data_IF_798337063788
#
_entry.id   IF_798337063788
#
_cell.length_a   1.000
_cell.length_b   1.000
_cell.length_c   1.000
_cell.angle_alpha   90.00
_cell.angle_beta   90.00
_cell.angle_gamma   90.00
#
_symmetry.space_group_name_H-M   'P 1'
#
loop_
_entity.id
_entity.type
_entity.pdbx_description
1 polymer ?
#
# COMPACT_ATOMS: atom_id res chain seq x y z
N UNK A 1 -32.21 -14.27 -22.24
CA UNK A 1 -31.47 -13.17 -21.73
C UNK A 1 -32.03 -13.33 -20.10
N UNK A 2 -31.49 -13.45 -18.95
CA UNK A 2 -31.71 -13.01 -17.77
C UNK A 2 -31.62 -11.56 -17.25
N UNK A 3 -31.70 -11.23 -16.52
CA UNK A 3 -31.41 -9.90 -15.92
C UNK A 3 -30.30 -9.49 -15.67
N UNK A 4 -29.41 -10.51 -15.47
CA UNK A 4 -28.19 -10.19 -14.67
C UNK A 4 -27.23 -10.69 -15.69
N UNK A 5 -27.17 -11.07 -16.87
CA UNK A 5 -26.80 -11.41 -18.16
C UNK A 5 -26.63 -9.96 -18.85
N UNK A 6 -28.17 -9.51 -18.69
CA UNK A 6 -28.32 -8.34 -19.70
C UNK A 6 -27.61 -7.64 -18.82
N UNK A 7 -27.51 -6.70 -17.77
CA UNK A 7 -26.82 -6.14 -16.52
C UNK A 7 -25.26 -6.15 -16.65
N UNK A 8 -24.76 -7.35 -17.25
CA UNK A 8 -23.31 -7.55 -17.41
C UNK A 8 -23.23 -7.18 -18.43
N UNK A 9 -23.99 -7.27 -20.05
CA UNK A 9 -23.58 -6.57 -20.73
C UNK A 9 -23.17 -5.15 -20.92
N UNK A 10 -24.54 -4.53 -20.61
CA UNK A 10 -24.49 -3.30 -20.36
C UNK A 10 -23.68 -2.28 -19.64
N UNK A 11 -23.12 -2.91 -18.49
CA UNK A 11 -21.58 -2.51 -17.49
C UNK A 11 -20.43 -3.26 -19.25
N UNK A 12 -20.16 -4.10 -19.75
CA UNK A 12 -19.29 -4.07 -20.45
C UNK A 12 -18.92 -2.78 -21.45
N UNK A 13 -20.52 -3.12 -22.29
CA UNK A 13 -20.66 -1.95 -22.91
C UNK A 13 -20.22 -1.00 -22.68
N UNK A 14 -20.28 -0.24 -21.34
CA UNK A 14 -19.99 1.27 -20.83
C UNK A 14 -18.49 1.08 -20.74
N UNK A 15 -18.22 -0.03 -19.76
CA UNK A 15 -16.34 0.02 -19.68
C UNK A 15 -15.91 0.34 -21.28
N UNK A 16 -16.14 0.18 -22.22
CA UNK A 16 -16.13 0.00 -23.29
C UNK A 16 -15.36 1.06 -24.29
N UNK A 17 -16.63 2.35 -23.69
CA UNK A 17 -16.64 3.81 -23.98
C UNK A 17 -15.04 4.14 -23.37
N UNK A 18 -15.08 5.36 -24.79
CA UNK A 18 -13.05 5.93 -24.60
C UNK A 18 -12.84 7.09 -23.34
N UNK A 19 -14.40 7.65 -23.20
CA UNK A 19 -14.68 8.60 -22.62
C UNK A 19 -14.38 8.19 -20.97
N UNK A 20 -14.35 7.46 -20.51
CA UNK A 20 -14.62 6.95 -18.73
C UNK A 20 -13.31 7.66 -18.20
N UNK A 21 -13.78 8.34 -17.41
CA UNK A 21 -12.96 8.85 -16.55
C UNK A 21 -12.44 8.09 -15.46
N UNK A 22 -11.31 7.73 -14.45
CA UNK A 22 -10.05 6.86 -13.89
C UNK A 22 -11.38 6.19 -13.16
N UNK A 23 -12.36 7.02 -12.30
CA UNK A 23 -13.37 6.24 -11.05
C UNK A 23 -14.26 5.56 -11.57
N UNK A 24 -14.76 6.34 -12.39
CA UNK A 24 -15.92 5.20 -13.25
C UNK A 24 -15.49 4.08 -14.01
N UNK A 25 -13.95 4.15 -14.42
CA UNK A 25 -13.98 2.48 -14.49
C UNK A 25 -13.78 2.16 -13.82
N UNK A 26 -13.33 2.51 -12.64
CA UNK A 26 -13.02 1.73 -10.71
C UNK A 26 -14.01 1.23 -10.94
N UNK A 27 -15.17 2.26 -10.73
CA UNK A 27 -16.66 1.45 -10.44
C UNK A 27 -17.22 0.30 -11.32
N UNK A 28 -16.62 0.80 -12.53
CA UNK A 28 -17.77 -0.58 -13.27
C UNK A 28 -17.07 -1.80 -13.41
N UNK A 29 -15.92 -1.72 -13.29
CA UNK A 29 -14.86 -2.73 -13.03
C UNK A 29 -15.36 -4.07 -12.06
N UNK A 30 -14.97 -3.09 -11.24
CA UNK A 30 -15.79 -3.67 -9.36
C UNK A 30 -17.33 -4.22 -9.19
N UNK A 31 -17.85 -2.96 -10.43
CA UNK A 31 -19.32 -4.36 -10.28
C UNK A 31 -19.65 -5.34 -11.38
N UNK A 32 -18.70 -4.96 -12.04
CA UNK A 32 -18.49 -6.22 -13.52
C UNK A 32 -18.14 -7.21 -12.44
N UNK A 33 -16.88 -7.51 -11.74
CA UNK A 33 -15.99 -8.59 -11.38
C UNK A 33 -17.09 -9.27 -9.69
N UNK A 34 -17.92 -7.88 -9.12
CA UNK A 34 -18.73 -8.54 -8.25
C UNK A 34 -20.02 -9.02 -8.76
N UNK A 35 -20.34 -8.91 -10.24
CA UNK A 35 -21.31 -9.53 -10.64
C UNK A 35 -21.06 -11.23 -11.07
N UNK A 36 -19.95 -11.34 -12.10
CA UNK A 36 -19.39 -12.46 -12.53
C UNK A 36 -19.11 -13.20 -11.39
N UNK A 37 -18.84 -12.97 -10.49
CA UNK A 37 -17.72 -13.62 -9.08
C UNK A 37 -18.93 -14.05 -8.10
N UNK A 38 -20.04 -13.29 -8.59
CA UNK A 38 -21.21 -13.25 -7.32
C UNK A 38 -21.07 -12.97 -5.90
N UNK A 39 -19.84 -11.97 -6.06
CA UNK A 39 -19.37 -11.55 -4.62
C UNK A 39 -19.78 -9.99 -4.33
N UNK A 40 -19.90 -9.58 -3.22
CA UNK A 40 -19.78 -8.31 -2.70
C UNK A 40 -18.29 -7.28 -3.48
N UNK A 41 -18.75 -6.16 -3.54
CA UNK A 41 -17.57 -5.39 -3.97
C UNK A 41 -16.31 -5.38 -2.71
N UNK A 42 -16.62 -5.17 -1.56
CA UNK A 42 -15.58 -5.76 -0.87
C UNK A 42 -14.94 -7.26 -0.95
N UNK A 43 -15.66 -8.42 -0.64
CA UNK A 43 -15.31 -9.71 -1.01
C UNK A 43 -14.59 -9.88 -2.47
N UNK A 44 -14.48 -8.99 -3.59
CA UNK A 44 -13.90 -8.75 -5.13
C UNK A 44 -12.75 -8.11 -4.33
N UNK A 45 -12.78 -6.74 -3.51
CA UNK A 45 -11.60 -6.31 -3.12
C UNK A 45 -10.32 -6.94 -2.43
N UNK A 46 -10.76 -8.06 -1.86
CA UNK A 46 -10.36 -8.79 -0.55
C UNK A 46 -9.72 -9.92 -1.16
N UNK A 47 -10.05 -10.57 -2.09
CA UNK A 47 -9.90 -11.54 -3.80
C UNK A 47 -8.46 -11.25 -3.80
N UNK A 48 -8.87 -9.90 -4.75
CA UNK A 48 -7.55 -9.04 -5.55
C UNK A 48 -6.41 -8.71 -4.28
N UNK A 49 -6.61 -8.56 -3.38
CA UNK A 49 -5.60 -8.27 -2.40
C UNK A 49 -4.94 -9.81 -2.12
N UNK A 50 -5.74 -10.75 -1.99
CA UNK A 50 -5.14 -12.24 -1.66
C UNK A 50 -4.53 -12.64 -3.11
N UNK A 51 -4.68 -12.22 -4.01
CA UNK A 51 -4.58 -12.78 -5.35
C UNK A 51 -2.80 -12.38 -5.44
N UNK A 52 -2.65 -11.11 -5.25
CA UNK A 52 -1.63 -10.17 -5.43
C UNK A 52 -0.55 -11.06 -4.36
N UNK A 53 -0.93 -11.02 -3.14
CA UNK A 53 0.10 -11.71 -2.10
C UNK A 53 0.44 -13.10 -2.52
N UNK A 54 -0.37 -14.14 -2.96
CA UNK A 54 -0.05 -15.20 -3.59
C UNK A 54 1.04 -15.09 -4.62
N UNK A 55 0.68 -14.12 -5.82
CA UNK A 55 1.84 -13.92 -6.55
C UNK A 55 3.31 -13.55 -5.81
N UNK A 56 3.53 -12.55 -5.25
CA UNK A 56 4.40 -12.27 -5.01
C UNK A 56 4.90 -13.28 -3.69
N UNK A 57 4.60 -13.78 -2.98
CA UNK A 57 5.29 -15.45 -2.22
C UNK A 57 5.74 -16.69 -3.54
N UNK A 58 5.15 -16.33 -4.75
CA UNK A 58 5.65 -17.51 -5.66
C UNK A 58 6.63 -16.67 -6.34
N UNK A 59 7.05 -15.73 -6.78
CA UNK A 59 8.14 -14.63 -6.86
C UNK A 59 9.39 -14.80 -5.71
N UNK A 60 8.75 -14.42 -4.74
CA UNK A 60 9.69 -14.86 -3.56
C UNK A 60 10.50 -16.25 -3.32
N UNK A 61 9.87 -17.42 -3.53
CA UNK A 61 9.95 -18.57 -3.79
C UNK A 61 10.91 -18.85 -5.00
N UNK A 62 10.54 -18.48 -5.92
CA UNK A 62 11.15 -19.27 -7.01
C UNK A 62 12.92 -18.37 -6.90
N UNK A 63 12.92 -16.80 -6.24
CA UNK A 63 14.16 -16.05 -5.50
C UNK A 63 15.35 -17.08 -5.06
N UNK A 64 14.55 -17.68 -3.99
CA UNK A 64 15.38 -18.65 -3.02
C UNK A 64 15.79 -19.81 -3.97
N UNK A 65 14.76 -20.53 -4.57
CA UNK A 65 15.67 -21.30 -4.97
C UNK A 65 17.01 -21.54 -6.41
N UNK A 66 16.63 -20.34 -6.76
CA UNK A 66 17.69 -19.96 -7.75
C UNK A 66 19.02 -19.63 -7.33
N UNK A 67 19.01 -19.40 -5.60
CA UNK A 67 20.06 -19.01 -4.96
C UNK A 67 20.90 -20.28 -4.56
N UNK A 68 20.22 -21.19 -3.63
CA UNK A 68 20.25 -22.28 -3.07
C UNK A 68 20.98 -23.63 -4.42
N UNK A 69 20.81 -24.03 -5.51
CA UNK A 69 21.48 -24.51 -6.53
C UNK A 69 22.69 -24.11 -7.18
N UNK A 70 23.50 -22.72 -6.83
CA UNK A 70 24.38 -22.65 -7.29
C UNK A 70 25.66 -22.97 -6.13
N UNK A 71 25.06 -23.14 -4.94
CA UNK A 71 26.11 -23.25 -4.06
C UNK A 71 25.97 -24.57 -3.63
N UNK A 72 26.72 -25.52 -4.01
CA UNK A 72 27.65 -27.06 -3.91
C UNK A 72 28.04 -27.82 -5.45
N UNK A 73 29.30 -27.09 -5.57
CA UNK A 73 30.58 -27.82 -6.29
C UNK A 73 31.50 -28.18 -5.40
N UNK A 74 31.64 -28.55 -4.31
CA UNK A 74 33.03 -29.22 -3.51
C UNK A 74 32.47 -30.31 -2.87
N UNK A 75 33.55 -31.33 -3.50
CA UNK A 75 33.32 -32.44 -3.98
C UNK A 75 33.92 -32.56 -1.85
N UNK A 76 33.53 -33.30 -0.89
CA UNK A 76 34.38 -34.25 -0.65
C UNK A 76 34.13 -35.62 -0.04
N UNK A 77 35.29 -36.58 0.02
CA UNK A 77 35.22 -37.97 -0.34
C UNK A 77 34.43 -38.82 1.45
N UNK A 78 33.81 -39.81 0.49
CA UNK A 78 33.67 -41.04 2.04
C UNK A 78 34.22 -40.79 3.20
N UNK A 79 33.22 -41.13 3.80
CA UNK A 79 33.60 -42.30 5.20
C UNK A 79 32.21 -42.82 5.45
N UNK A 80 32.05 -43.91 6.00
CA UNK A 80 30.76 -44.88 5.96
C UNK A 80 30.52 -44.12 7.78
N UNK A 81 29.42 -44.15 8.43
CA UNK A 81 28.94 -44.78 9.43
C UNK A 81 27.52 -44.29 10.07
N UNK A 82 26.79 -44.99 10.27
CA UNK A 82 25.62 -45.24 11.37
C UNK A 82 24.44 -44.06 11.08
N UNK A 83 23.44 -45.31 10.97
CA UNK A 83 21.80 -44.87 11.70
C UNK A 83 21.81 -43.95 12.76
N UNK A 84 20.81 -42.83 12.26
CA UNK A 84 20.20 -42.34 13.12
C UNK A 84 18.57 -42.30 12.43
N UNK A 85 17.88 -42.91 13.18
CA UNK A 85 16.26 -42.64 12.80
C UNK A 85 15.95 -41.06 13.37
N UNK A 86 15.66 -40.19 13.38
CA UNK A 86 14.97 -39.44 14.16
C UNK A 86 13.63 -38.49 13.07
N UNK A 87 12.75 -38.84 13.65
CA UNK A 87 11.02 -38.63 13.29
C UNK A 87 11.20 -36.79 13.06
N UNK A 88 11.10 -36.77 12.18
CA UNK A 88 10.73 -34.89 11.30
C UNK A 88 8.83 -34.90 11.96
N UNK A 89 8.56 -35.01 13.26
CA UNK A 89 7.12 -34.52 13.61
C UNK A 89 7.32 -32.64 13.29
N UNK A 90 6.47 -32.72 12.34
CA UNK A 90 6.53 -31.35 11.64
C UNK A 90 5.14 -30.98 12.10
N UNK A 91 4.50 -31.13 13.76
CA UNK A 91 3.39 -30.67 14.32
C UNK A 91 3.75 -29.08 14.00
N UNK A 92 3.14 -28.43 13.04
CA UNK A 92 2.76 -26.93 13.58
C UNK A 92 1.11 -26.79 13.57
N UNK A 93 1.12 -26.53 14.68
CA UNK A 93 -0.40 -26.28 15.64
C UNK A 93 -1.20 -25.28 14.75
N UNK A 94 -2.16 -25.66 14.13
CA UNK A 94 -3.68 -25.74 13.08
C UNK A 94 -3.95 -24.16 13.28
N UNK A 95 -3.48 -23.26 12.16
CA UNK A 95 -4.46 -22.42 11.66
C UNK A 95 -5.37 -22.55 10.46
N UNK A 96 -6.61 -22.51 11.05
CA UNK A 96 -7.84 -22.33 10.36
C UNK A 96 -7.24 -22.45 8.71
N UNK A 97 -7.17 -23.27 7.68
CA UNK A 97 -6.78 -23.17 6.28
C UNK A 97 -7.87 -23.54 5.30
N UNK A 98 -9.33 -23.49 6.04
CA UNK A 98 -10.38 -23.45 4.73
C UNK A 98 -10.75 -22.37 3.47
N UNK A 99 -10.10 -21.01 4.56
CA UNK A 99 -10.83 -19.98 3.78
C UNK A 99 -9.56 -19.34 2.46
N UNK A 100 -8.50 -19.42 2.74
CA UNK A 100 -6.77 -19.15 2.65
C UNK A 100 -6.68 -19.60 0.76
N UNK A 101 -7.79 -20.94 -0.07
CA UNK A 101 -7.45 -21.16 -1.06
C UNK A 101 -8.01 -20.07 -2.19
N UNK A 102 -7.40 -19.45 -3.10
CA UNK A 102 -8.44 -18.45 -3.74
C UNK A 102 -8.43 -20.01 -5.48
N UNK A 103 -10.03 -19.62 -5.68
CA UNK A 103 -10.57 -20.57 -6.39
C UNK A 103 -9.64 -20.49 -7.94
N UNK A 104 -9.38 -21.61 -8.69
CA UNK A 104 -8.94 -21.50 -10.07
C UNK A 104 -9.97 -20.57 -10.68
N UNK A 105 -10.99 -21.24 -10.60
CA UNK A 105 -12.15 -20.28 -11.42
C UNK A 105 -12.13 -19.16 -11.40
N UNK A 106 -11.71 -18.09 -10.02
CA UNK A 106 -12.13 -16.93 -9.58
C UNK A 106 -11.18 -16.15 -10.18
N UNK A 107 -10.05 -16.79 -10.29
CA UNK A 107 -8.65 -16.19 -11.01
C UNK A 107 -8.91 -16.04 -12.25
N UNK A 108 -9.34 -17.39 -12.89
CA UNK A 108 -9.88 -17.35 -14.43
C UNK A 108 -11.08 -16.11 -14.73
N UNK A 109 -12.00 -15.61 -13.69
CA UNK A 109 -12.84 -14.77 -13.64
C UNK A 109 -12.28 -13.60 -14.20
N UNK A 110 -11.52 -12.95 -12.88
CA UNK A 110 -11.05 -12.07 -13.07
C UNK A 110 -9.81 -11.59 -14.10
N UNK A 111 -9.14 -12.95 -14.87
CA UNK A 111 -8.34 -12.69 -15.31
C UNK A 111 -8.52 -12.21 -17.01
N UNK A 112 -10.48 -12.84 -17.30
CA UNK A 112 -11.07 -12.99 -18.35
C UNK A 112 -11.48 -11.51 -18.46
N UNK A 113 -11.79 -10.89 -17.27
CA UNK A 113 -12.50 -9.56 -17.49
C UNK A 113 -11.59 -8.23 -17.23
N UNK A 114 -10.45 -8.37 -16.82
CA UNK A 114 -9.37 -7.57 -17.37
C UNK A 114 -8.78 -7.76 -18.45
N UNK A 115 -8.37 -9.22 -19.44
CA UNK A 115 -8.31 -9.41 -20.95
C UNK A 115 -9.28 -8.88 -21.38
N UNK A 116 -10.55 -8.76 -21.84
CA UNK A 116 -11.91 -8.09 -22.59
C UNK A 116 -11.89 -6.67 -22.32
N UNK A 117 -11.29 -6.15 -20.98
CA UNK A 117 -10.99 -4.36 -21.26
C UNK A 117 -9.86 -4.00 -21.97
N UNK A 118 -8.74 -4.85 -21.48
CA UNK A 118 -7.72 -4.37 -22.72
C UNK A 118 -6.96 -3.61 -22.19
N UNK A 119 -7.33 -2.43 -21.28
CA UNK A 119 -6.43 -1.13 -21.15
C UNK A 119 -5.57 -1.56 -19.56
N UNK A 120 -5.91 -2.83 -18.55
CA UNK A 120 -5.82 -2.55 -17.28
C UNK A 120 -5.13 -3.81 -17.08
N UNK A 121 -4.27 -4.08 -15.87
CA UNK A 121 -4.13 -5.63 -15.39
C UNK A 121 -4.63 -5.83 -13.87
N UNK A 122 -5.21 -6.50 -13.64
CA UNK A 122 -5.69 -6.63 -11.77
C UNK A 122 -4.63 -6.28 -11.14
N UNK A 123 -3.47 -6.28 -11.48
CA UNK A 123 -2.16 -5.42 -10.37
C UNK A 123 -2.35 -3.79 -10.22
N UNK A 124 -2.22 -3.59 -11.66
CA UNK A 124 -2.39 -2.17 -11.93
C UNK A 124 -3.52 -1.24 -11.36
N UNK A 125 -4.42 -2.16 -11.09
CA UNK A 125 -5.79 -1.69 -10.66
C UNK A 125 -5.50 -1.74 -9.35
N UNK A 126 -5.13 -2.70 -8.55
CA UNK A 126 -5.40 -3.03 -7.43
C UNK A 126 -4.30 -1.66 -7.03
N UNK A 127 -3.28 -1.39 -7.54
CA UNK A 127 -2.28 -0.35 -6.72
C UNK A 127 -2.72 1.21 -7.40
N UNK A 128 -3.39 1.12 -8.30
CA UNK A 128 -3.27 2.34 -8.82
C UNK A 128 -5.15 3.01 -8.97
N UNK A 129 -6.11 2.08 -9.16
CA UNK A 129 -7.51 2.58 -9.22
C UNK A 129 -8.16 2.53 -7.71
N UNK A 130 -8.06 1.02 -7.22
CA UNK A 130 -8.73 1.12 -5.95
C UNK A 130 -8.72 1.97 -4.63
N UNK A 131 -7.02 2.40 -4.71
CA UNK A 131 -6.88 3.58 -3.44
C UNK A 131 -7.51 4.74 -3.99
N UNK A 132 -8.41 5.22 -5.43
CA UNK A 132 -9.24 6.45 -5.30
C UNK A 132 -10.32 6.11 -4.37
N UNK A 133 -11.08 4.83 -4.15
CA UNK A 133 -12.17 4.67 -3.67
C UNK A 133 -12.24 4.70 -1.59
N UNK A 134 -11.11 5.11 -1.93
CA UNK A 134 -10.42 5.72 -0.29
C UNK A 134 -9.73 6.83 -0.28
N UNK A 135 -10.05 7.91 -1.02
CA UNK A 135 -9.64 9.49 -1.14
C UNK A 135 -10.65 9.88 -0.27
N UNK A 136 -10.46 11.08 0.02
CA UNK A 136 -11.30 12.46 0.88
C UNK A 136 -12.20 12.39 -0.21
N UNK A 137 -13.60 12.67 0.86
CA UNK A 137 -14.87 13.03 -0.01
C UNK A 137 -14.95 14.12 -1.28
N UNK A 138 -14.22 15.23 -0.89
CA UNK A 138 -14.12 16.53 -1.90
C UNK A 138 -12.79 15.85 -3.01
N UNK A 139 -12.37 15.43 -2.78
CA UNK A 139 -11.33 14.36 -4.02
C UNK A 139 -12.04 13.76 -5.02
N UNK A 140 -12.81 12.88 -4.43
CA UNK A 140 -13.65 11.87 -4.99
C UNK A 140 -14.90 12.36 -5.58
N UNK A 141 -15.00 13.53 -5.62
CA UNK A 141 -16.42 13.98 -6.04
C UNK A 141 -15.77 14.73 -7.18
N UNK A 142 -14.64 14.57 -7.28
CA UNK A 142 -14.00 16.09 -7.90
C UNK A 142 -13.46 15.02 -8.97
N UNK A 143 -13.10 13.56 -8.87
CA UNK A 143 -13.06 12.58 -9.74
C UNK A 143 -14.46 12.07 -10.65
N UNK A 144 -15.52 12.06 -9.88
CA UNK A 144 -16.49 10.86 -10.38
C UNK A 144 -16.96 11.92 -11.29
N UNK A 145 -16.65 13.34 -11.15
CA UNK A 145 -16.97 14.39 -12.09
C UNK A 145 -16.38 14.64 -13.65
N UNK A 146 -15.33 14.17 -13.15
CA UNK A 146 -13.91 14.32 -14.39
C UNK A 146 -13.65 15.50 -14.29
N UNK A 147 -13.59 16.26 -13.15
CA UNK A 147 -12.91 17.30 -13.31
C UNK A 147 -11.49 17.16 -12.90
N UNK A 148 -10.93 16.56 -12.37
CA UNK A 148 -9.42 16.15 -12.37
C UNK A 148 -9.19 14.88 -12.58
N UNK A 149 -7.39 14.63 -13.02
CA UNK A 149 -7.15 13.64 -13.02
C UNK A 149 -6.89 12.74 -12.00
N UNK A 150 -6.96 11.58 -12.57
CA UNK A 150 -6.59 10.40 -10.80
C UNK A 150 -5.10 10.90 -10.41
N UNK A 151 -4.44 10.72 -11.52
CA UNK A 151 -3.15 11.33 -11.17
C UNK A 151 -2.89 12.20 -10.22
N UNK A 152 -3.34 13.59 -10.89
CA UNK A 152 -3.29 14.77 -10.16
C UNK A 152 -3.92 14.82 -8.25
N UNK A 153 -5.36 13.98 -8.61
CA UNK A 153 -6.03 13.64 -7.55
C UNK A 153 -5.10 12.59 -6.25
N UNK A 154 -4.81 11.83 -6.73
CA UNK A 154 -3.66 11.11 -5.92
C UNK A 154 -2.12 11.86 -5.26
N UNK A 155 -1.96 13.05 -6.02
CA UNK A 155 -1.49 14.08 -5.17
C UNK A 155 -1.32 14.90 -4.32
N UNK A 156 -2.96 15.24 -5.08
CA UNK A 156 -3.64 16.27 -3.93
C UNK A 156 -4.20 15.89 -2.66
N UNK A 157 -4.53 14.31 -2.63
CA UNK A 157 -4.92 13.51 -1.61
C UNK A 157 -4.17 13.31 -0.40
N UNK A 158 -2.93 13.14 -0.39
CA UNK A 158 -1.87 13.05 0.16
C UNK A 158 -1.35 14.69 0.99
N UNK A 159 -1.96 14.83 0.89
CA UNK A 159 -2.36 16.67 1.82
C UNK A 159 -2.93 16.38 2.64
N UNK A 160 -2.44 16.75 4.33
CA UNK A 160 -3.63 15.90 5.27
C UNK A 160 -3.96 17.30 5.82
N UNK A 161 -4.02 18.84 5.57
CA UNK A 161 -4.87 19.62 6.48
C UNK A 161 -6.09 19.72 5.24
N UNK A 162 -6.82 19.79 5.38
CA UNK A 162 -8.37 19.74 4.90
C UNK A 162 -8.61 20.69 3.88
N UNK A 163 -8.74 22.01 4.97
CA UNK A 163 -8.91 23.61 4.65
C UNK A 163 -7.86 23.69 3.26
N UNK A 164 -6.90 24.00 3.63
CA UNK A 164 -5.48 23.41 2.57
C UNK A 164 -5.54 22.59 1.20
N UNK A 165 -6.22 21.48 1.16
CA UNK A 165 -6.47 20.44 0.56
C UNK A 165 -7.81 20.54 -0.95
N UNK A 166 -8.73 21.40 -0.03
CA UNK A 166 -9.66 21.82 -1.22
C UNK A 166 -9.15 23.08 -1.51
N UNK A 167 -8.49 24.12 -1.02
CA UNK A 167 -8.00 25.22 -1.70
C UNK A 167 -6.81 25.08 -3.03
N UNK A 168 -5.94 23.70 -2.79
CA UNK A 168 -5.16 23.19 -3.79
C UNK A 168 -5.86 22.29 -4.93
N UNK A 169 -7.15 22.00 -4.70
CA UNK A 169 -8.06 21.26 -5.44
C UNK A 169 -8.87 22.28 -6.29
N UNK A 170 -9.36 23.31 -5.64
CA UNK A 170 -10.27 24.29 -6.11
C UNK A 170 -9.06 25.22 -7.85
N UNK A 171 -7.56 25.33 -6.67
CA UNK A 171 -6.65 26.08 -7.57
C UNK A 171 -6.10 25.12 -9.11
N UNK A 172 -6.05 23.68 -8.68
CA UNK A 172 -6.05 22.71 -9.48
C UNK A 172 -6.45 22.35 -11.04
N UNK A 173 -7.78 22.64 -10.29
CA UNK A 173 -9.01 23.09 -11.85
C UNK A 173 -9.48 23.80 -12.13
N UNK A 174 -9.23 25.15 -11.65
CA UNK A 174 -9.86 26.59 -11.98
C UNK A 174 -8.65 26.89 -13.41
N UNK A 175 -7.04 26.44 -12.70
CA UNK A 175 -5.96 26.75 -13.29
C UNK A 175 -5.39 25.68 -14.13
N UNK A 176 -6.39 24.54 -14.07
CA UNK A 176 -5.80 23.33 -15.24
C UNK A 176 -4.20 23.14 -14.69
N UNK A 177 -3.55 23.01 -13.50
CA UNK A 177 -2.44 22.97 -13.07
C UNK A 177 -1.80 21.36 -13.41
N UNK A 178 -0.86 21.52 -14.32
CA UNK A 178 -0.07 20.25 -14.32
C UNK A 178 0.35 19.38 -12.98
N UNK A 179 0.65 18.03 -13.34
CA UNK A 179 1.50 17.22 -12.30
C UNK A 179 2.57 17.93 -11.19
N UNK A 180 3.01 18.54 -11.96
CA UNK A 180 4.35 18.75 -11.23
C UNK A 180 4.21 20.12 -10.61
N UNK A 181 3.47 21.17 -11.31
CA UNK A 181 3.17 22.33 -10.49
C UNK A 181 2.34 22.18 -9.34
N UNK A 182 1.34 20.80 -9.22
CA UNK A 182 0.85 20.61 -7.87
C UNK A 182 1.77 20.07 -7.36
N UNK A 183 2.50 18.99 -7.48
CA UNK A 183 3.37 19.02 -6.23
C UNK A 183 4.36 19.64 -6.11
N UNK A 184 4.81 20.71 -6.64
CA UNK A 184 5.79 22.44 -6.31
C UNK A 184 4.97 22.70 -5.28
N UNK A 185 3.85 23.18 -5.41
CA UNK A 185 2.60 23.74 -4.41
C UNK A 185 2.43 23.00 -3.08
N UNK A 186 2.54 21.67 -3.08
CA UNK A 186 2.25 20.82 -1.97
C UNK A 186 3.74 20.95 -1.25
N UNK A 187 4.38 21.27 -2.10
CA UNK A 187 5.97 21.32 -0.94
C UNK A 187 6.40 22.53 -0.51
N UNK A 188 5.90 23.90 -1.47
CA UNK A 188 6.52 25.13 -0.91
C UNK A 188 4.49 24.97 0.24
N UNK A 189 3.62 24.78 0.06
CA UNK A 189 2.85 24.80 1.75
C UNK A 189 3.01 23.87 2.62
N UNK A 190 3.72 22.60 2.19
CA UNK A 190 4.72 21.84 3.46
C UNK A 190 5.62 22.85 4.22
N UNK A 191 6.46 23.41 3.27
CA UNK A 191 7.84 24.23 3.86
C UNK A 191 7.21 25.62 4.65
N UNK A 192 6.29 25.99 3.78
CA UNK A 192 5.57 26.96 4.86
C UNK A 192 4.96 26.80 6.30
N UNK A 193 4.29 25.56 5.88
CA UNK A 193 3.57 24.45 7.17
C UNK A 193 4.86 24.84 8.46
N UNK A 194 6.18 24.41 7.90
CA UNK A 194 7.37 23.89 8.59
C UNK A 194 8.02 25.42 9.15
N UNK A 195 7.98 26.41 8.60
CA UNK A 195 8.43 27.79 9.15
C UNK A 195 7.06 27.58 10.24
N UNK A 196 6.15 28.44 9.86
CA UNK A 196 5.06 28.30 10.74
C UNK A 196 4.75 27.69 12.71
N UNK A 197 5.84 26.43 12.45
CA UNK A 197 5.68 25.55 13.78
C UNK A 197 6.28 26.47 14.56
N UNK A 198 5.12 26.57 15.60
CA UNK A 198 5.49 26.73 16.73
C UNK A 198 6.42 26.37 17.80
N UNK A 199 7.57 27.27 18.09
CA UNK A 199 8.77 26.58 18.41
C UNK A 199 8.81 24.95 19.57
N UNK A 200 7.66 24.70 20.36
CA UNK A 200 7.36 24.11 20.91
C UNK A 200 7.16 22.37 20.22
N UNK A 201 6.38 21.99 18.55
CA UNK A 201 6.16 21.48 18.55
C UNK A 201 7.29 20.65 17.75
N UNK A 202 8.34 21.45 17.30
CA UNK A 202 9.50 21.52 16.53
C UNK A 202 10.94 20.65 17.43
N UNK A 203 10.55 21.31 18.87
CA UNK A 203 10.92 20.50 20.43
C UNK A 203 10.68 19.59 20.76
N UNK A 204 9.02 19.10 20.59
CA UNK A 204 9.09 17.98 20.91
C UNK A 204 9.19 16.64 19.75
N UNK A 205 9.17 17.03 18.27
CA UNK A 205 9.43 15.97 17.03
C UNK A 205 11.15 16.27 17.19
N UNK A 206 12.27 16.93 17.53
CA UNK A 206 13.28 16.40 17.96
C UNK A 206 13.49 15.68 19.13
N UNK A 207 12.81 16.14 20.33
CA UNK A 207 12.75 15.30 21.41
C UNK A 207 11.95 13.59 20.86
N UNK A 208 11.60 13.47 20.08
CA UNK A 208 10.85 12.04 19.85
C UNK A 208 11.78 11.73 18.53
N UNK A 209 12.83 11.66 18.06
CA UNK A 209 13.72 11.53 17.08
C UNK A 209 15.03 11.26 17.54
N UNK A 210 15.46 11.97 19.25
CA UNK A 210 16.57 11.82 19.64
C UNK A 210 16.05 10.34 20.07
N UNK A 211 14.70 10.15 20.88
CA UNK A 211 14.38 8.68 21.46
C UNK A 211 15.02 8.18 20.68
N UNK A 212 14.23 7.90 19.61
CA UNK A 212 14.47 6.56 18.11
C UNK A 212 16.03 6.71 18.03
N UNK A 213 16.79 7.34 17.77
CA UNK A 213 18.10 7.47 17.33
C UNK A 213 18.87 7.00 18.41
N UNK A 214 18.60 6.91 19.87
CA UNK A 214 19.88 6.52 21.01
C UNK A 214 19.01 4.82 21.52
N UNK A 215 17.68 4.84 20.98
CA UNK A 215 17.65 3.01 20.95
C UNK A 215 18.22 2.46 19.71
N UNK A 216 18.51 2.82 18.58
CA UNK A 216 19.35 2.42 17.22
C UNK A 216 20.19 2.24 17.81
N UNK A 217 21.45 3.21 18.14
CA UNK A 217 22.48 3.69 18.52
C UNK A 217 23.02 2.49 19.92
N UNK A 218 24.92 2.19 19.19
CA UNK A 218 25.18 1.62 20.09
C UNK A 218 25.65 2.40 21.54
N UNK A 219 24.95 3.35 22.01
CA UNK A 219 25.59 4.88 22.65
C UNK A 219 25.62 3.82 24.26
N UNK A 220 24.40 3.09 24.73
CA UNK A 220 24.24 2.06 25.27
C UNK A 220 25.68 1.15 25.71
N UNK A 221 26.37 0.91 24.93
CA UNK A 221 27.84 -0.09 25.01
C UNK A 221 28.90 0.47 25.18
N UNK A 222 29.32 2.11 25.22
CA UNK A 222 30.29 3.16 25.73
C UNK A 222 29.95 2.97 26.90
N UNK A 223 30.92 3.06 27.91
CA UNK A 223 30.46 3.74 29.38
C UNK A 223 31.10 5.04 29.40
N UNK A 224 31.16 5.90 28.43
CA UNK A 224 31.81 6.89 28.39
C UNK A 224 30.53 8.05 27.84
N UNK A 225 30.07 7.44 27.04
CA UNK A 225 28.48 8.21 26.34
C UNK A 225 27.88 8.03 27.55
N UNK A 226 27.23 6.37 28.08
CA UNK A 226 26.54 6.32 28.71
C UNK A 226 26.14 7.17 30.35
N UNK A 227 27.49 7.37 30.59
CA UNK A 227 27.39 8.81 31.58
C UNK A 227 27.23 9.72 31.08
N UNK A 228 27.64 10.08 29.96
CA UNK A 228 27.57 11.78 29.22
C UNK A 228 25.61 12.10 28.96
N UNK A 229 25.01 10.84 28.78
CA UNK A 229 23.56 10.95 28.37
C UNK A 229 22.75 10.34 29.91
N UNK A 230 23.35 9.98 30.83
CA UNK A 230 23.02 9.90 32.66
C UNK A 230 22.76 11.30 32.66
N UNK A 231 23.81 11.82 32.88
CA UNK A 231 23.67 13.19 33.37
C UNK A 231 22.61 14.11 32.69
N UNK A 232 23.06 14.13 31.36
CA UNK A 232 21.73 15.05 30.25
C UNK A 232 20.24 14.61 30.88
N UNK A 233 20.12 13.08 31.00
CA UNK A 233 18.39 13.02 31.81
C UNK A 233 18.12 13.46 32.77
N UNK A 234 19.45 13.68 33.76
CA UNK A 234 18.89 13.82 35.13
C UNK A 234 18.88 15.21 35.07
N UNK A 235 19.77 16.07 34.42
CA UNK A 235 19.16 17.73 34.00
C UNK A 235 17.98 18.04 33.50
N UNK A 236 17.11 17.00 32.48
CA UNK A 236 15.76 17.22 32.01
C UNK A 236 15.13 16.43 32.92
N UNK A 237 15.30 15.66 34.09
CA UNK A 237 14.32 15.59 35.07
C UNK A 237 14.20 16.58 36.13
N UNK A 238 15.41 16.88 35.96
CA UNK A 238 15.37 18.62 37.41
C UNK A 238 14.41 19.43 36.92
N UNK A 239 14.46 19.97 35.40
CA UNK A 239 13.60 20.47 34.81
C UNK A 239 12.29 20.47 34.42
N UNK A 240 12.00 18.96 34.99
CA UNK A 240 10.14 18.23 35.31
C UNK A 240 9.75 18.38 36.22
N UNK A 241 10.86 18.01 37.30
CA UNK A 241 10.78 18.20 38.74
C UNK A 241 10.77 19.41 39.71
N UNK A 242 11.21 20.14 38.97
CA UNK A 242 11.41 22.35 39.37
C UNK A 242 10.15 22.68 38.97
N UNK A 243 8.73 22.81 39.36
CA UNK A 243 7.37 23.34 39.65
C UNK A 243 6.84 23.64 40.77
#
# INVERSE_FOLDING_TARGET
>A
MDDETVKQVQLIENLQREDLNAYEETIGILELLALRLKMTQDEVIKLLNRMEKANRQKADNVIRHDNEEQADDVIPHNDESEDTKADNVIRSKGKKQADNVIRSEDIEIVSNVFACIGRLCAESFRANRLPLLNLPCDIQQALASGTIEYTKARAIARFKDNEQRGDLLEKAVSQNLSLSQIKELIQQLQANSAQEILPEKVLSQRYSDIGKRLKEAKVWDDAKKLRKVEKLLGDIEKILSGG
#
